data_IF_258830140258
#
_entry.id   IF_258830140258
#
_cell.length_a   1.000
_cell.length_b   1.000
_cell.length_c   1.000
_cell.angle_alpha   90.00
_cell.angle_beta   90.00
_cell.angle_gamma   90.00
#
_symmetry.space_group_name_H-M   'P 1'
#
loop_
_entity.id
_entity.type
_entity.pdbx_description
1 polymer ?
#
# COMPACT_ATOMS: atom_id res chain seq x y z
N UNK A 1 -11.90 5.28 -27.75
CA UNK A 1 -10.64 5.78 -27.47
C UNK A 1 -10.50 7.41 -26.80
N UNK A 2 -11.72 7.88 -26.28
CA UNK A 2 -11.71 9.30 -25.46
C UNK A 2 -12.02 9.71 -24.34
N UNK A 3 -12.01 7.91 -23.66
CA UNK A 3 -12.11 8.08 -22.03
C UNK A 3 -10.63 8.07 -22.07
N UNK A 4 -9.17 7.81 -21.90
CA UNK A 4 -8.19 8.21 -21.65
C UNK A 4 -7.72 10.06 -21.64
N UNK A 5 -8.40 10.39 -22.65
CA UNK A 5 -8.28 11.82 -22.46
C UNK A 5 -9.54 12.50 -21.38
N UNK A 6 -10.47 11.97 -21.47
CA UNK A 6 -11.36 12.95 -20.39
C UNK A 6 -11.11 12.17 -18.93
N UNK A 7 -10.26 10.86 -18.62
CA UNK A 7 -9.58 10.91 -17.52
C UNK A 7 -8.61 11.76 -17.21
N UNK A 8 -7.60 12.33 -18.18
CA UNK A 8 -6.58 13.25 -18.12
C UNK A 8 -6.77 14.43 -17.72
N UNK A 9 -8.19 15.11 -18.75
CA UNK A 9 -8.83 16.44 -18.28
C UNK A 9 -9.38 16.38 -17.27
N UNK A 10 -9.91 15.32 -16.58
CA UNK A 10 -10.55 15.41 -14.95
C UNK A 10 -9.07 15.74 -14.08
N UNK A 11 -7.95 15.04 -14.24
CA UNK A 11 -6.99 15.11 -13.34
C UNK A 11 -6.60 16.81 -13.62
N UNK A 12 -6.64 16.87 -14.56
CA UNK A 12 -5.91 18.98 -15.16
C UNK A 12 -6.87 19.66 -14.55
N UNK A 13 -8.13 19.11 -14.58
CA UNK A 13 -9.19 20.07 -14.08
C UNK A 13 -9.28 19.73 -12.23
N UNK A 14 -8.55 18.71 -11.77
CA UNK A 14 -8.66 18.75 -10.41
C UNK A 14 -7.89 19.36 -9.65
N UNK A 15 -6.59 19.95 -10.75
CA UNK A 15 -5.42 20.67 -10.02
C UNK A 15 -4.50 19.15 -9.07
N UNK A 16 -4.99 18.41 -9.04
CA UNK A 16 -4.17 17.47 -8.00
C UNK A 16 -2.34 17.09 -8.36
N UNK A 17 -1.81 17.24 -7.49
CA UNK A 17 -0.50 16.92 -7.73
C UNK A 17 -0.11 15.40 -7.89
N UNK A 18 0.92 14.58 -9.16
CA UNK A 18 0.75 13.22 -9.04
C UNK A 18 1.32 12.34 -7.16
N UNK A 19 1.98 13.34 -6.55
CA UNK A 19 2.25 13.69 -5.29
C UNK A 19 1.00 13.09 -4.28
N UNK A 20 0.17 14.02 -4.48
CA UNK A 20 -1.01 14.67 -3.63
C UNK A 20 -1.85 13.13 -4.14
N UNK A 21 -2.22 12.98 -5.13
CA UNK A 21 -3.13 11.45 -5.60
C UNK A 21 -2.11 10.41 -5.17
N UNK A 22 -0.91 10.34 -5.37
CA UNK A 22 -0.59 8.66 -4.38
C UNK A 22 -1.21 8.84 -3.14
N UNK A 23 -0.75 10.11 -1.95
CA UNK A 23 -1.03 9.90 -0.82
C UNK A 23 -2.73 9.79 -0.57
N UNK A 24 -3.57 9.94 -1.52
CA UNK A 24 -4.73 9.53 -2.01
C UNK A 24 -5.09 8.23 -1.67
N UNK A 25 -4.98 7.82 -2.55
CA UNK A 25 -4.83 6.28 -3.44
C UNK A 25 -3.97 5.53 -1.85
N UNK A 26 -3.28 5.39 -0.78
CA UNK A 26 -2.44 5.16 -0.40
C UNK A 26 -3.32 5.09 0.99
N UNK A 27 -3.71 6.10 1.17
CA UNK A 27 -4.53 6.70 2.37
C UNK A 27 -6.19 5.53 2.37
N UNK A 28 -6.64 5.92 1.18
CA UNK A 28 -8.30 5.04 0.80
C UNK A 28 -8.01 3.15 0.40
N UNK A 29 -6.67 2.93 0.15
CA UNK A 29 -6.03 1.38 0.23
C UNK A 29 -5.91 1.20 1.61
N UNK A 30 -5.33 1.70 2.45
CA UNK A 30 -5.01 1.39 4.18
C UNK A 30 -6.30 1.25 4.40
N UNK A 31 -7.35 2.05 4.66
CA UNK A 31 -8.88 1.93 5.08
C UNK A 31 -9.44 1.08 4.20
N UNK A 32 -9.52 0.96 3.28
CA UNK A 32 -10.05 -0.03 2.80
C UNK A 32 -9.47 -1.73 2.61
N UNK A 33 -8.07 -1.91 3.30
CA UNK A 33 -7.91 -3.01 3.52
C UNK A 33 -8.03 -3.17 5.36
N UNK A 34 -8.71 -2.88 5.71
CA UNK A 34 -9.35 -3.10 7.06
C UNK A 34 -10.49 -3.83 7.09
N UNK A 35 -11.35 -3.03 5.67
CA UNK A 35 -12.94 -4.11 5.44
C UNK A 35 -13.01 -5.19 4.60
N UNK A 36 -11.81 -4.75 3.41
CA UNK A 36 -11.85 -5.99 2.11
C UNK A 36 -10.44 -6.84 2.50
N UNK A 37 -10.52 -7.84 1.32
CA UNK A 37 -9.38 -8.55 1.49
C UNK A 37 -8.13 -7.99 0.75
N UNK A 38 -6.73 -8.35 0.64
CA UNK A 38 -5.98 -8.20 -0.20
C UNK A 38 -6.17 -8.22 -1.55
N UNK A 39 -6.16 -9.53 -1.98
CA UNK A 39 -6.56 -9.89 -3.12
C UNK A 39 -7.50 -9.78 -3.62
N UNK A 40 -8.69 -9.18 -3.09
CA UNK A 40 -10.27 -8.14 -3.17
C UNK A 40 -9.87 -6.75 -3.85
N UNK A 41 -8.81 -6.01 -2.78
CA UNK A 41 -7.88 -4.95 -3.31
C UNK A 41 -7.30 -4.96 -4.53
N UNK A 42 -6.62 -5.60 -5.01
CA UNK A 42 -5.87 -5.71 -5.96
C UNK A 42 -6.35 -6.06 -7.08
N UNK A 43 -7.31 -6.98 -7.01
CA UNK A 43 -8.62 -7.35 -8.29
C UNK A 43 -9.45 -5.93 -8.54
N UNK A 44 -9.79 -5.61 -7.77
CA UNK A 44 -10.94 -4.79 -8.03
C UNK A 44 -10.41 -3.48 -8.11
N UNK A 45 -9.31 -2.38 -6.99
CA UNK A 45 -9.28 -1.19 -7.17
C UNK A 45 -7.68 -0.73 -7.76
N UNK A 46 -7.20 -1.91 -7.76
CA UNK A 46 -5.72 -1.37 -8.76
C UNK A 46 -5.88 -1.21 -9.92
N UNK A 47 -6.36 -2.07 -10.73
CA UNK A 47 -6.93 -2.38 -12.18
C UNK A 47 -8.03 -0.59 -12.47
N UNK A 48 -8.34 0.00 -11.48
CA UNK A 48 -9.17 1.13 -11.54
C UNK A 48 -8.46 2.14 -11.35
N UNK A 49 -7.34 2.03 -10.63
CA UNK A 49 -6.60 3.48 -10.94
C UNK A 49 -5.61 2.88 -11.34
N UNK A 50 -4.76 1.76 -11.86
CA UNK A 50 -3.84 1.82 -13.30
C UNK A 50 -4.15 3.07 -14.32
N UNK A 51 -4.96 3.02 -14.71
CA UNK A 51 -4.85 4.35 -16.04
C UNK A 51 -4.87 5.70 -15.57
N UNK A 52 -5.02 6.07 -14.19
CA UNK A 52 -4.75 7.28 -13.90
C UNK A 52 -3.62 7.32 -13.62
N UNK A 53 -2.75 6.37 -12.92
CA UNK A 53 -1.66 6.54 -12.48
C UNK A 53 -0.36 6.30 -13.74
N UNK A 54 -1.07 5.93 -15.13
CA UNK A 54 -0.17 6.07 -16.32
C UNK A 54 -0.34 7.54 -16.77
N UNK A 55 -1.70 7.88 -16.47
CA UNK A 55 -1.77 9.46 -16.90
C UNK A 55 -0.97 10.54 -16.05
N UNK A 56 -0.77 10.03 -15.22
CA UNK A 56 -0.08 10.63 -14.44
C UNK A 56 1.47 10.68 -14.16
N UNK A 57 1.59 9.85 -15.15
CA UNK A 57 3.47 9.64 -15.38
C UNK A 57 3.93 8.64 -13.88
N UNK A 58 3.18 8.39 -12.99
CA UNK A 58 3.36 7.64 -11.54
C UNK A 58 3.87 6.41 -12.08
N UNK A 59 5.20 5.98 -11.57
CA UNK A 59 6.10 4.66 -11.75
C UNK A 59 5.07 3.27 -11.16
N UNK A 60 4.32 2.65 -11.76
CA UNK A 60 4.02 1.43 -11.97
C UNK A 60 4.77 0.12 -10.37
N UNK A 61 5.51 0.18 -10.92
CA UNK A 61 6.66 -0.62 -10.13
C UNK A 61 6.91 -0.02 -8.73
N UNK A 62 7.48 1.14 -8.62
CA UNK A 62 7.30 2.09 -6.93
C UNK A 62 5.91 2.05 -6.68
N UNK A 63 4.47 2.28 -7.03
CA UNK A 63 3.45 2.40 -6.40
C UNK A 63 3.07 0.78 -6.10
N UNK A 64 3.44 0.13 -7.13
CA UNK A 64 2.84 -1.28 -6.63
C UNK A 64 3.89 -1.81 -5.14
N UNK A 65 4.90 -1.15 -4.87
CA UNK A 65 5.53 -1.99 -3.73
C UNK A 65 5.04 -0.64 -2.34
N UNK A 66 4.48 0.26 -2.98
CA UNK A 66 4.08 0.90 -1.72
C UNK A 66 2.47 0.32 -1.29
N UNK A 67 1.99 -0.20 -1.95
CA UNK A 67 0.81 -0.79 -2.17
C UNK A 67 0.77 -2.05 -1.38
N UNK A 68 1.77 -2.31 -1.38
CA UNK A 68 2.11 -3.70 -0.82
C UNK A 68 2.69 -3.86 0.38
N UNK A 69 3.37 -3.03 0.88
CA UNK A 69 3.88 -2.25 1.92
C UNK A 69 2.48 -1.86 3.03
N UNK A 70 1.57 -1.04 2.16
CA UNK A 70 0.39 -0.34 2.64
C UNK A 70 -0.43 -0.92 3.26
N UNK A 71 -1.10 -2.55 2.53
CA UNK A 71 -1.21 -3.40 2.65
C UNK A 71 -1.44 -4.07 3.39
N UNK A 72 0.08 -4.33 3.75
CA UNK A 72 0.39 -5.62 4.96
C UNK A 72 0.39 -4.79 6.02
N UNK A 73 0.44 -3.37 6.30
CA UNK A 73 0.65 -2.70 7.19
C UNK A 73 -0.85 -2.76 7.61
N UNK A 74 -1.98 -2.29 7.13
CA UNK A 74 -3.57 -2.35 6.97
C UNK A 74 -4.12 -3.77 8.13
N UNK A 75 -3.39 -4.45 7.51
CA UNK A 75 -3.82 -6.09 7.92
C UNK A 75 -3.36 -6.68 9.69
N UNK A 76 -2.31 -5.41 10.25
CA UNK A 76 -1.88 -6.08 11.34
C UNK A 76 -2.31 -4.79 12.03
N UNK A 77 -3.20 -3.85 11.61
CA UNK A 77 -3.56 -2.67 12.47
C UNK A 77 -5.07 -2.52 12.83
N UNK A 78 -5.56 -2.29 14.28
CA UNK A 78 -6.91 -2.01 14.36
C UNK A 78 -7.74 -1.31 13.78
N UNK A 79 -8.50 -1.78 13.10
CA UNK A 79 -9.95 -2.18 14.08
C UNK A 79 -10.44 -3.91 13.23
N UNK A 80 -9.48 -3.86 12.46
CA UNK A 80 -10.22 -5.53 12.03
C UNK A 80 -8.92 -6.01 11.45
N UNK A 81 -7.63 -6.26 11.98
CA UNK A 81 -6.83 -7.17 12.01
C UNK A 81 -6.80 -8.76 11.52
N UNK A 82 -7.02 -9.02 11.00
CA UNK A 82 -7.30 -10.42 10.59
C UNK A 82 -6.35 -11.36 11.08
N UNK A 83 -5.15 -10.64 11.16
CA UNK A 83 -3.95 -11.93 11.16
C UNK A 83 -3.91 -11.26 13.08
N UNK A 84 -4.22 -10.29 13.33
CA UNK A 84 -4.29 -10.67 15.05
C UNK A 84 -4.97 -11.17 15.53
N UNK A 85 -6.74 -11.21 14.94
CA UNK A 85 -7.62 -12.06 15.36
C UNK A 85 -7.40 -13.81 15.07
N UNK A 86 -6.63 -13.83 14.43
CA UNK A 86 -6.12 -15.21 13.49
C UNK A 86 -5.48 -15.80 15.03
N UNK A 87 -3.86 -15.12 14.95
CA UNK A 87 -3.22 -15.20 16.28
C UNK A 87 -3.82 -15.36 17.67
N UNK A 88 -5.03 -14.23 17.77
CA UNK A 88 -5.98 -14.58 19.37
C UNK A 88 -6.28 -15.92 19.59
N UNK A 89 -7.20 -16.45 18.27
CA UNK A 89 -7.57 -17.63 18.36
C UNK A 89 -6.88 -19.13 18.51
N UNK A 90 -5.53 -19.41 17.96
CA UNK A 90 -4.93 -20.19 18.81
C UNK A 90 -3.94 -19.57 19.86
N UNK A 91 -3.95 -18.20 20.58
CA UNK A 91 -3.12 -18.04 21.71
C UNK A 91 -4.24 -18.61 23.28
N UNK A 92 -3.47 -19.40 23.89
CA UNK A 92 -3.74 -18.98 25.21
C UNK A 92 -4.43 -18.67 25.50
N UNK A 93 -5.38 -19.16 27.01
CA UNK A 93 -6.39 -18.16 27.46
C UNK A 93 -5.93 -17.13 27.99
N UNK A 94 -4.64 -17.17 28.65
CA UNK A 94 -3.36 -16.38 29.55
C UNK A 94 -3.09 -14.98 28.58
N UNK A 95 -3.15 -15.00 27.37
CA UNK A 95 -2.54 -13.60 26.62
C UNK A 95 -4.08 -13.12 26.18
N UNK A 96 -3.65 -11.90 26.44
CA UNK A 96 -4.99 -11.15 26.30
C UNK A 96 -5.01 -10.35 24.74
N UNK A 97 -5.90 -9.79 24.07
CA UNK A 97 -5.74 -9.27 22.86
C UNK A 97 -5.08 -7.73 23.54
N UNK A 98 -5.11 -7.24 24.21
CA UNK A 98 -4.49 -5.88 24.24
C UNK A 98 -2.58 -6.69 24.27
N UNK A 99 -2.71 -7.67 24.60
CA UNK A 99 -0.73 -7.99 24.54
C UNK A 99 -0.74 -8.08 23.17
N UNK A 100 -1.19 -8.55 22.32
CA UNK A 100 -0.89 -9.38 21.09
C UNK A 100 -1.31 -7.47 20.00
N UNK A 101 -1.96 -6.53 20.26
CA UNK A 101 -2.25 -5.48 19.80
C UNK A 101 -0.45 -4.92 20.62
N UNK A 102 -0.10 -4.23 21.40
CA UNK A 102 0.45 -3.69 21.65
C UNK A 102 1.88 -4.46 21.51
N UNK A 103 1.88 -5.92 20.98
CA UNK A 103 3.10 -6.48 20.42
C UNK A 103 3.19 -6.17 18.94
N UNK A 104 2.42 -5.93 18.49
CA UNK A 104 2.20 -5.23 16.95
C UNK A 104 2.95 -4.10 16.64
N UNK A 105 2.35 -3.16 17.47
CA UNK A 105 2.64 -1.44 17.57
C UNK A 105 4.01 -1.18 17.18
N UNK A 106 4.88 -1.93 17.60
CA UNK A 106 6.50 -1.53 16.91
C UNK A 106 7.06 -2.25 15.70
N UNK A 107 5.78 -3.17 15.19
CA UNK A 107 6.25 -3.13 13.86
C UNK A 107 5.55 -2.64 12.48
N UNK A 108 4.40 -1.90 13.26
CA UNK A 108 3.33 -1.30 12.50
C UNK A 108 4.21 -0.17 12.09
N UNK A 109 5.58 0.71 13.24
CA UNK A 109 5.72 2.16 12.95
C UNK A 109 6.78 1.71 12.13
N UNK A 110 7.48 0.43 12.28
CA UNK A 110 8.67 0.26 11.21
C UNK A 110 8.39 0.12 9.67
N UNK A 111 7.44 -0.36 9.67
CA UNK A 111 6.67 -0.20 8.31
C UNK A 111 6.14 1.41 7.94
N UNK A 112 5.55 1.67 8.54
CA UNK A 112 4.85 3.08 8.38
C UNK A 112 6.44 4.03 8.41
N UNK A 113 7.53 4.11 9.11
CA UNK A 113 8.62 4.74 8.74
C UNK A 113 9.23 4.08 7.41
N UNK A 114 9.42 3.09 6.98
CA UNK A 114 9.71 2.71 6.11
C UNK A 114 8.48 3.01 4.55
N UNK A 115 7.39 2.98 4.84
CA UNK A 115 6.92 3.79 3.98
C UNK A 115 7.09 5.19 3.63
N UNK A 116 7.46 5.57 4.42
CA UNK A 116 8.13 6.98 4.42
C UNK A 116 8.93 7.64 3.45
N UNK A 117 9.86 6.48 4.03
CA UNK A 117 11.02 6.69 3.75
C UNK A 117 11.74 6.22 1.77
N UNK A 118 10.89 5.34 1.57
CA UNK A 118 10.52 4.86 0.26
C UNK A 118 9.81 5.94 -0.73
N UNK A 119 8.82 6.46 0.12
CA UNK A 119 7.86 7.76 -0.34
C UNK A 119 8.54 9.00 -0.71
N UNK A 120 9.76 9.15 -0.02
CA UNK A 120 10.70 10.35 -0.69
C UNK A 120 12.15 9.93 -1.14
N UNK A 121 12.39 8.23 -0.88
CA UNK A 121 13.87 7.57 -1.69
C UNK A 121 13.07 6.73 -2.76
N UNK A 122 12.79 7.45 -3.61
CA UNK A 122 11.64 5.92 -4.80
C UNK A 122 12.77 4.49 -5.24
N UNK A 123 14.36 4.96 -5.39
CA UNK A 123 15.50 4.46 -5.92
C UNK A 123 15.75 3.30 -5.43
N UNK A 124 15.25 3.13 -3.74
CA UNK A 124 15.62 1.99 -3.16
C UNK A 124 14.81 1.02 -3.56
N UNK A 125 13.77 1.02 -4.49
CA UNK A 125 12.96 -0.29 -5.00
C UNK A 125 13.60 -0.90 -5.84
N UNK A 126 14.62 -0.09 -7.01
CA UNK A 126 15.74 -0.72 -7.58
C UNK A 126 16.88 -1.38 -7.40
N UNK A 127 16.94 -1.38 -5.78
CA UNK A 127 18.15 -2.01 -5.54
C UNK A 127 18.30 -3.49 -5.93
N UNK A 128 17.30 -3.96 -5.85
CA UNK A 128 17.25 -5.74 -5.59
C UNK A 128 17.26 -6.01 -7.21
N UNK A 129 16.08 -5.59 -7.76
CA UNK A 129 16.07 -5.33 -9.35
C UNK A 129 17.87 -4.88 -10.13
N UNK A 130 18.70 -4.02 -9.60
CA UNK A 130 19.62 -3.73 -10.37
C UNK A 130 20.72 -4.49 -9.85
N UNK A 131 20.80 -5.03 -8.54
CA UNK A 131 21.57 -6.11 -8.31
C UNK A 131 21.81 -7.53 -9.20
N UNK A 132 20.30 -7.97 -9.20
CA UNK A 132 20.17 -9.03 -10.07
C UNK A 132 20.09 -8.88 -11.55
N UNK A 133 19.59 -8.12 -12.34
CA UNK A 133 20.34 -7.64 -13.58
C UNK A 133 21.88 -7.29 -13.55
N UNK A 134 22.68 -7.06 -13.10
CA UNK A 134 24.26 -7.15 -12.94
C UNK A 134 24.95 -8.43 -12.71
N UNK A 135 23.94 -9.21 -11.93
CA UNK A 135 24.79 -10.25 -11.55
C UNK A 135 23.93 -11.77 -12.75
N UNK A 136 23.35 -11.25 -13.66
CA UNK A 136 22.91 -12.02 -15.02
C UNK A 136 23.69 -11.65 -16.40
N UNK A 137 24.88 -10.66 -15.89
CA UNK A 137 25.36 -10.35 -17.18
C UNK A 137 26.86 -10.44 -17.10
#
# INVERSE_FOLDING_TARGET
>A
LEGDKFIIDMIYASNLSPEMFTILVLLIVFIAGFFIDFIEIIFIIVPVITPILIALNIDLLWIGIMLAINLQTSFLTPPFGFSLFYLKSVSPKKIKTTDIYMGIIPFVIIQLVFLIFLFFNPDFIYLIPDFLKNYSS
#
